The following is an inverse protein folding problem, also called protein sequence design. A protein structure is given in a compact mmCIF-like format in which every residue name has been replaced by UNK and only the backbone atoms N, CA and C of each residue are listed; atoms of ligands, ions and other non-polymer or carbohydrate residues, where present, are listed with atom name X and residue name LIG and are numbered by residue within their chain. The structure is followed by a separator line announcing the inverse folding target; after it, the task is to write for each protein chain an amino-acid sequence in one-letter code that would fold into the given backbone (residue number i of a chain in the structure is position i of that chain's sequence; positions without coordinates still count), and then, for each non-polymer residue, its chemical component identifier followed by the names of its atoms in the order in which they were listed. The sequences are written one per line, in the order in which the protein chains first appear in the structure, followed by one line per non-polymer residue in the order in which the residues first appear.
data_IF_136658349134
#
_entry.id   IF_136658349134
#
_cell.length_a   1.000
_cell.length_b   1.000
_cell.length_c   1.000
_cell.angle_alpha   90.00
_cell.angle_beta   90.00
_cell.angle_gamma   90.00
#
_symmetry.space_group_name_H-M   'P 1'
#
loop_
_entity.id
_entity.type
_entity.pdbx_description
1 polymer ?
#
# COMPACT_ATOMS: atom_id res chain seq x y z
N UNK A 1 -13.67 74.56 -35.97
CA UNK A 1 -12.64 73.97 -34.39
C UNK A 1 -12.82 72.48 -34.96
N UNK A 2 -12.22 71.91 -35.30
CA UNK A 2 -12.44 70.01 -35.41
C UNK A 2 -12.15 69.33 -34.00
N UNK A 3 -12.74 68.65 -33.14
CA UNK A 3 -12.53 67.95 -32.40
C UNK A 3 -12.07 66.36 -32.73
N UNK A 4 -11.17 66.41 -32.33
CA UNK A 4 -10.55 65.00 -32.75
C UNK A 4 -10.64 64.09 -31.10
N UNK A 5 -11.84 62.91 -31.09
CA UNK A 5 -11.72 62.33 -30.33
C UNK A 5 -11.29 61.02 -30.49
N UNK A 6 -9.94 60.57 -29.77
CA UNK A 6 -9.37 59.43 -29.34
C UNK A 6 -9.35 58.87 -28.43
N UNK A 7 -10.05 57.19 -29.07
CA UNK A 7 -10.20 56.10 -28.21
C UNK A 7 -9.16 55.50 -27.69
N UNK A 8 -9.00 55.51 -26.31
CA UNK A 8 -8.25 54.45 -25.41
C UNK A 8 -8.84 53.12 -26.07
N UNK A 9 -8.47 52.16 -26.68
CA UNK A 9 -9.03 50.64 -26.74
C UNK A 9 -7.63 50.53 -25.57
N UNK A 10 -8.33 50.01 -24.11
CA UNK A 10 -7.73 49.15 -23.11
C UNK A 10 -7.63 47.89 -23.16
N UNK A 11 -6.42 47.28 -23.71
CA UNK A 11 -5.46 46.05 -23.87
C UNK A 11 -5.38 45.06 -22.35
N UNK A 12 -6.42 44.24 -22.37
CA UNK A 12 -6.66 43.61 -20.64
C UNK A 12 -5.29 42.42 -21.68
N UNK A 13 -4.22 42.71 -21.17
CA UNK A 13 -3.21 41.24 -20.91
C UNK A 13 -4.48 40.11 -19.97
N UNK A 14 -5.13 39.38 -20.32
CA UNK A 14 -4.87 38.05 -19.29
C UNK A 14 -3.64 37.28 -19.12
N UNK A 15 -3.21 37.63 -18.14
CA UNK A 15 -2.04 36.68 -17.54
C UNK A 15 -2.52 35.18 -17.09
N UNK A 16 -2.31 34.28 -17.98
CA UNK A 16 -2.82 32.97 -18.13
C UNK A 16 -1.14 32.49 -16.63
N UNK A 17 -2.21 32.56 -15.63
CA UNK A 17 -1.34 31.41 -14.55
C UNK A 17 -1.37 29.97 -14.82
N UNK A 18 0.03 29.73 -15.37
CA UNK A 18 0.25 28.46 -15.70
C UNK A 18 0.14 27.63 -14.19
N UNK A 19 -0.72 26.53 -14.08
CA UNK A 19 -0.41 25.95 -12.77
C UNK A 19 0.15 24.96 -13.18
N UNK A 20 1.53 24.63 -12.20
CA UNK A 20 2.79 24.08 -12.48
C UNK A 20 1.60 22.14 -11.98
N UNK A 21 2.05 21.57 -12.45
CA UNK A 21 1.39 20.13 -11.71
C UNK A 21 2.17 19.96 -10.53
N UNK A 22 1.38 19.51 -9.51
CA UNK A 22 2.05 19.18 -8.45
C UNK A 22 2.85 18.31 -8.36
N UNK A 23 3.96 17.91 -8.07
CA UNK A 23 4.91 16.83 -8.02
C UNK A 23 4.49 16.46 -6.35
N UNK A 24 4.25 14.55 -6.48
CA UNK A 24 4.29 13.96 -5.50
C UNK A 24 5.31 12.60 -5.06
N UNK A 25 5.62 12.83 -3.73
CA UNK A 25 6.46 11.72 -3.70
C UNK A 25 6.00 10.51 -2.87
N UNK A 26 5.77 8.88 -3.43
CA UNK A 26 5.48 8.45 -2.81
C UNK A 26 6.50 7.25 -2.22
N UNK A 27 6.12 6.70 -0.85
CA UNK A 27 7.28 5.55 -0.51
C UNK A 27 6.30 4.44 -0.34
N UNK A 28 7.15 3.30 -1.39
CA UNK A 28 6.42 2.15 -1.34
C UNK A 28 7.41 1.04 -0.93
N UNK A 29 6.87 -0.43 -0.26
CA UNK A 29 8.34 -1.11 -0.47
C UNK A 29 8.33 -2.29 -2.32
N UNK A 30 9.15 -2.76 -2.00
CA UNK A 30 9.69 -3.15 -3.61
C UNK A 30 9.12 -4.82 -3.88
N UNK A 31 8.55 -5.32 -2.79
CA UNK A 31 8.56 -6.61 -2.70
C UNK A 31 7.08 -7.60 -2.32
N UNK A 32 6.34 -7.11 -2.36
CA UNK A 32 4.84 -7.39 -1.99
C UNK A 32 3.94 -7.76 -3.03
N UNK A 33 3.87 -8.02 -3.89
CA UNK A 33 3.05 -8.57 -4.75
C UNK A 33 1.84 -9.31 -4.33
N UNK A 34 1.08 -8.97 -4.89
CA UNK A 34 0.55 -8.36 -6.22
C UNK A 34 0.51 -6.86 -5.89
N UNK A 35 0.87 -5.83 -5.08
CA UNK A 35 0.43 -5.03 -4.17
C UNK A 35 1.71 -3.74 -5.15
N UNK A 36 2.84 -4.26 -4.83
CA UNK A 36 4.11 -3.74 -5.39
C UNK A 36 4.87 -4.79 -5.61
N UNK A 37 5.37 -4.53 -6.97
CA UNK A 37 6.93 -5.31 -6.66
C UNK A 37 8.11 -4.66 -7.67
N UNK A 38 9.40 -4.83 -8.23
CA UNK A 38 10.02 -4.65 -8.99
C UNK A 38 10.35 -5.03 -9.91
N UNK A 39 10.47 -4.81 -11.19
CA UNK A 39 11.04 -5.97 -12.26
C UNK A 39 11.73 -5.76 -12.56
N UNK A 40 12.53 -6.74 -13.17
CA UNK A 40 13.83 -7.26 -13.83
C UNK A 40 14.55 -5.96 -14.24
N UNK A 41 13.41 -4.68 -15.07
CA UNK A 41 14.53 -3.89 -15.45
C UNK A 41 14.45 -2.73 -14.26
N UNK A 42 14.02 -2.84 -12.86
CA UNK A 42 14.19 -2.04 -11.89
C UNK A 42 12.90 -0.92 -11.93
N UNK A 43 11.90 -1.03 -12.67
CA UNK A 43 10.82 -0.54 -12.17
C UNK A 43 9.86 -1.53 -11.43
N UNK A 44 8.90 -0.11 -10.65
CA UNK A 44 8.17 -0.78 -9.63
C UNK A 44 6.60 -0.66 -10.26
N UNK A 45 5.68 -1.57 -10.11
CA UNK A 45 4.45 -2.11 -10.48
C UNK A 45 3.50 -2.68 -9.68
N UNK A 46 2.49 -2.77 -9.53
CA UNK A 46 1.20 -3.29 -8.76
C UNK A 46 0.13 -3.09 -8.57
N UNK A 47 -0.90 -3.46 -8.28
CA UNK A 47 -2.04 -2.61 -7.68
C UNK A 47 -2.39 -1.48 -7.31
N UNK A 48 -1.27 -1.47 -6.16
CA UNK A 48 -0.38 -0.24 -5.42
C UNK A 48 -0.21 1.44 -6.22
N UNK A 49 0.41 0.79 -7.18
CA UNK A 49 1.41 1.36 -7.76
C UNK A 49 0.29 1.98 -9.08
N UNK A 50 -0.46 1.34 -9.77
CA UNK A 50 -1.50 1.41 -10.61
C UNK A 50 -2.81 2.37 -9.95
N UNK A 51 -2.62 2.38 -8.86
CA UNK A 51 -3.90 3.21 -8.23
C UNK A 51 -3.47 4.37 -8.07
N UNK A 52 -2.36 4.68 -7.28
CA UNK A 52 -1.67 6.05 -6.79
C UNK A 52 -1.22 6.82 -8.53
N UNK A 53 -1.30 6.45 -9.40
CA UNK A 53 -0.68 6.54 -11.15
C UNK A 53 -2.15 6.97 -11.34
N UNK A 54 -3.31 5.89 -11.43
CA UNK A 54 -4.96 6.87 -11.72
C UNK A 54 -5.36 7.82 -10.46
N UNK A 55 -5.26 7.74 -9.86
CA UNK A 55 -5.42 8.83 -8.75
C UNK A 55 -5.03 10.15 -9.07
N UNK A 56 -3.12 9.98 -9.35
CA UNK A 56 -2.81 11.32 -9.77
C UNK A 56 -2.78 11.97 -10.70
N UNK A 57 -3.81 11.09 -11.82
CA UNK A 57 -3.89 11.38 -13.10
C UNK A 57 -5.53 12.08 -13.20
N UNK A 58 -6.62 11.80 -11.97
CA UNK A 58 -7.32 12.77 -11.50
C UNK A 58 -7.08 13.60 -10.92
N UNK A 59 -5.80 14.04 -10.02
CA UNK A 59 -6.04 15.08 -9.36
C UNK A 59 -5.24 16.25 -9.91
N UNK A 60 -4.49 15.63 -10.92
CA UNK A 60 -3.29 16.56 -12.12
C UNK A 60 -2.20 16.62 -11.60
N UNK A 61 -1.64 15.63 -11.06
CA UNK A 61 -0.86 15.59 -10.08
C UNK A 61 0.27 15.14 -10.65
N UNK A 62 1.74 15.41 -10.66
CA UNK A 62 2.66 14.19 -11.07
C UNK A 62 3.00 13.10 -9.65
N UNK A 63 3.23 12.15 -10.21
CA UNK A 63 3.22 10.84 -8.98
C UNK A 63 5.15 10.62 -9.12
N UNK A 64 6.01 10.53 -7.96
CA UNK A 64 7.04 9.60 -8.40
C UNK A 64 6.99 8.68 -7.43
N UNK A 65 7.89 8.00 -7.18
CA UNK A 65 8.41 6.45 -6.15
C UNK A 65 9.09 6.75 -5.83
N UNK A 66 9.56 6.25 -4.42
CA UNK A 66 10.69 5.92 -3.77
C UNK A 66 10.67 4.49 -2.76
N UNK A 67 11.47 3.43 -3.05
CA UNK A 67 11.48 2.34 -2.27
C UNK A 67 11.87 2.35 -0.91
N UNK A 68 11.27 1.69 0.11
CA UNK A 68 11.76 1.58 1.80
C UNK A 68 11.36 0.49 1.56
N UNK A 69 11.97 -0.13 3.07
CA UNK A 69 11.38 -1.40 3.66
C UNK A 69 10.39 -0.76 4.22
N UNK A 70 9.20 -1.72 4.74
CA UNK A 70 7.76 -1.52 4.94
C UNK A 70 7.93 -0.92 6.40
N UNK A 71 8.33 -1.05 7.26
CA UNK A 71 8.42 -0.51 8.47
C UNK A 71 9.25 1.25 8.76
N UNK A 72 9.83 1.01 7.72
CA UNK A 72 10.18 2.45 7.36
C UNK A 72 9.26 3.90 6.90
N UNK A 73 8.47 3.12 6.36
CA UNK A 73 7.68 3.85 5.33
C UNK A 73 6.67 5.03 6.46
N UNK A 74 6.13 4.50 7.24
CA UNK A 74 5.38 5.48 8.41
C UNK A 74 5.95 6.39 8.86
N UNK A 75 7.22 6.33 9.48
CA UNK A 75 8.35 7.02 10.03
C UNK A 75 8.64 7.88 8.71
N UNK A 76 8.65 7.49 7.55
CA UNK A 76 9.56 8.50 5.99
C UNK A 76 8.28 9.65 6.03
N UNK A 77 7.14 9.40 6.09
CA UNK A 77 6.06 10.43 5.72
C UNK A 77 5.84 11.09 7.27
N UNK A 78 6.30 10.95 8.49
CA UNK A 78 5.97 11.15 9.80
C UNK A 78 6.93 12.75 9.34
N UNK A 79 8.05 12.34 8.75
CA UNK A 79 9.34 13.22 9.15
C UNK A 79 9.42 14.25 7.35
N UNK A 80 7.99 13.49 6.69
CA UNK A 80 8.32 14.53 5.58
C UNK A 80 9.31 13.86 4.38
N UNK A 81 9.87 13.21 4.78
CA UNK A 81 10.81 12.35 3.74
C UNK A 81 9.92 12.03 2.15
N UNK A 82 8.65 11.23 2.59
CA UNK A 82 7.72 11.20 1.76
C UNK A 82 6.19 12.42 1.76
N UNK A 83 5.98 12.81 0.47
CA UNK A 83 4.56 13.44 1.26
C UNK A 83 3.11 12.02 1.43
N UNK A 84 3.55 10.74 1.19
CA UNK A 84 2.46 9.53 0.72
C UNK A 84 3.16 8.39 1.04
N UNK A 85 2.62 7.27 1.77
CA UNK A 85 3.22 6.06 1.60
C UNK A 85 1.94 5.00 1.08
N UNK A 86 2.36 4.10 0.37
CA UNK A 86 1.68 2.79 -0.35
C UNK A 86 2.06 1.99 -0.53
N UNK A 87 1.53 0.87 0.16
CA UNK A 87 2.23 -0.38 0.20
C UNK A 87 1.25 -1.39 1.03
N UNK A 88 0.39 -1.39 0.85
CA UNK A 88 -1.02 -2.49 1.97
C UNK A 88 -0.66 -2.15 3.40
N UNK A 89 -1.02 -1.01 3.29
CA UNK A 89 -0.80 -0.52 4.75
C UNK A 89 -1.97 -0.29 5.29
N UNK A 90 -2.66 -2.00 5.92
CA UNK A 90 -3.96 -1.46 7.09
C UNK A 90 -4.31 -0.53 7.86
N UNK A 91 -5.06 0.12 7.72
CA UNK A 91 -5.89 1.10 8.97
C UNK A 91 -6.02 0.85 9.93
N UNK A 92 -5.48 0.99 10.87
CA UNK A 92 -5.51 0.65 12.14
C UNK A 92 -5.93 1.71 13.32
N UNK A 93 -6.05 1.74 14.57
CA UNK A 93 -6.36 2.78 15.28
C UNK A 93 -4.90 3.23 16.09
N UNK A 94 -4.20 2.23 15.88
CA UNK A 94 -2.59 3.17 16.66
C UNK A 94 -1.87 3.57 15.42
N UNK A 95 -2.56 3.21 14.30
CA UNK A 95 -1.83 4.28 12.86
C UNK A 95 -2.20 5.64 12.51
N UNK A 96 -3.49 5.70 13.01
CA UNK A 96 -4.50 6.65 12.75
C UNK A 96 -3.71 7.65 13.52
N UNK A 97 -3.47 7.32 15.43
CA UNK A 97 -3.03 8.21 15.88
C UNK A 97 -1.68 9.18 15.51
N UNK A 98 -0.97 8.34 14.49
CA UNK A 98 0.13 8.85 13.90
C UNK A 98 0.32 9.62 12.65
N UNK A 99 -0.58 9.59 11.96
CA UNK A 99 -0.81 9.59 10.41
C UNK A 99 -2.36 10.00 10.11
N UNK A 100 -1.96 10.49 9.03
CA UNK A 100 -3.61 10.46 8.34
C UNK A 100 -3.71 8.92 6.96
N UNK A 101 -4.79 8.41 6.94
CA UNK A 101 -5.35 7.59 5.77
C UNK A 101 -5.90 8.27 4.72
N UNK A 102 -6.01 8.23 3.71
CA UNK A 102 -7.19 7.94 2.63
C UNK A 102 -8.26 7.29 2.98
N UNK A 103 -9.37 7.08 2.24
CA UNK A 103 -10.38 6.11 2.37
C UNK A 103 -9.56 4.44 1.86
N UNK A 104 -10.14 3.78 2.46
CA UNK A 104 -9.54 2.33 2.31
C UNK A 104 -10.30 2.08 0.75
N UNK A 105 -8.96 1.45 -0.20
CA UNK A 105 -8.79 1.30 -1.38
C UNK A 105 -9.02 -0.41 -1.72
N UNK A 106 -8.82 -1.03 -0.39
CA UNK A 106 -8.52 -2.41 -0.79
C UNK A 106 -8.98 -2.95 0.84
N UNK A 107 -9.71 -4.17 0.57
CA UNK A 107 -10.15 -5.01 1.72
C UNK A 107 -8.84 -5.94 2.56
N UNK A 108 -8.64 -5.92 3.90
CA UNK A 108 -7.44 -6.73 4.13
C UNK A 108 -7.72 -7.67 4.66
N UNK A 109 -7.00 -9.09 4.27
CA UNK A 109 -7.23 -9.94 4.73
C UNK A 109 -5.92 -11.18 5.61
N UNK A 110 -6.21 -11.73 6.50
CA UNK A 110 -4.74 -12.49 6.85
C UNK A 110 -4.97 -13.97 7.31
N UNK A 111 -3.86 -14.31 6.40
CA UNK A 111 -3.66 -16.33 6.28
C UNK A 111 -2.66 -16.61 6.82
N UNK A 112 -2.55 -17.75 6.81
CA UNK A 112 -1.54 -18.40 7.32
C UNK A 112 -0.69 -19.40 6.19
N UNK A 113 0.09 -19.50 5.90
CA UNK A 113 0.68 -20.68 5.00
C UNK A 113 2.11 -21.36 5.33
N UNK A 114 1.80 -22.68 5.18
CA UNK A 114 3.18 -23.77 5.74
C UNK A 114 3.08 -24.60 4.40
N UNK A 115 4.48 -25.39 4.47
CA UNK A 115 4.64 -26.29 3.30
C UNK A 115 3.39 -27.55 3.19
N UNK A 116 2.74 -27.90 2.10
CA UNK A 116 2.22 -29.00 2.34
C UNK A 116 2.99 -30.17 2.56
N UNK A 117 1.43 -30.72 3.38
CA UNK A 117 2.13 -32.43 4.38
C UNK A 117 2.83 -32.06 5.64
N UNK A 118 3.22 -30.87 5.91
CA UNK A 118 4.33 -30.58 6.77
C UNK A 118 3.40 -29.96 8.51
N UNK A 119 2.16 -29.36 8.18
CA UNK A 119 2.16 -29.17 9.69
C UNK A 119 0.15 -28.91 9.70
N UNK A 120 -0.06 -29.11 11.25
CA UNK A 120 -1.37 -28.41 11.92
C UNK A 120 -0.36 -27.62 12.76
N UNK A 121 -1.30 -25.89 12.74
CA UNK A 121 -0.93 -25.32 13.53
C UNK A 121 -0.93 -25.39 14.94
N UNK A 122 -1.74 -25.91 15.29
CA UNK A 122 -1.46 -26.93 16.68
C UNK A 122 0.15 -27.28 17.17
N UNK A 123 0.59 -27.72 16.41
CA UNK A 123 2.00 -27.99 16.30
C UNK A 123 3.30 -27.19 16.33
N UNK A 124 2.53 -25.49 15.10
CA UNK A 124 4.15 -24.81 15.09
C UNK A 124 4.68 -24.19 15.88
N UNK A 125 5.25 -23.87 16.03
CA UNK A 125 6.15 -22.95 17.21
C UNK A 125 6.47 -21.84 16.68
N UNK A 126 7.53 -22.08 15.46
CA UNK A 126 8.37 -20.81 14.85
C UNK A 126 7.03 -19.85 13.68
N UNK A 127 6.96 -18.74 13.87
CA UNK A 127 5.57 -17.89 13.12
C UNK A 127 6.70 -16.66 12.42
N UNK A 128 7.01 -16.75 10.66
CA UNK A 128 7.14 -15.78 9.99
C UNK A 128 6.24 -14.32 9.72
N UNK A 129 6.74 -13.54 10.17
CA UNK A 129 5.88 -12.02 9.45
C UNK A 129 6.63 -11.32 9.50
N UNK A 130 6.32 -10.01 8.47
CA UNK A 130 6.69 -8.86 8.44
C UNK A 130 7.49 -8.04 9.24
N UNK A 131 7.91 -7.52 9.24
CA UNK A 131 8.57 -6.26 10.28
C UNK A 131 8.00 -5.15 10.21
N UNK A 132 7.53 -4.37 11.62
CA UNK A 132 6.43 -3.54 11.14
C UNK A 132 5.33 -3.52 11.27
N UNK A 133 4.95 -4.67 10.26
CA UNK A 133 3.83 -5.08 10.12
C UNK A 133 2.30 -5.47 11.20
N UNK A 134 0.96 -5.56 10.85
CA UNK A 134 0.01 -5.83 12.05
C UNK A 134 0.25 -7.11 11.85
N UNK A 135 0.77 -7.92 11.37
CA UNK A 135 0.98 -9.71 11.10
C UNK A 135 1.86 -9.73 12.80
N UNK A 136 2.61 -9.02 12.89
CA UNK A 136 3.41 -9.04 13.26
C UNK A 136 3.35 -8.65 14.92
N UNK A 137 2.35 -7.72 14.75
CA UNK A 137 1.42 -7.16 16.29
C UNK A 137 0.94 -7.95 16.99
N UNK A 138 -0.12 -8.40 15.85
CA UNK A 138 -1.17 -9.77 16.35
C UNK A 138 -0.04 -10.47 16.44
N UNK A 139 0.94 -11.47 15.71
CA UNK A 139 1.16 -12.31 16.66
C UNK A 139 2.04 -11.99 17.76
N UNK A 140 2.61 -11.19 18.24
CA UNK A 140 3.17 -10.50 19.63
C UNK A 140 2.05 -10.78 20.44
N UNK A 141 1.27 -9.83 20.14
CA UNK A 141 -0.25 -9.75 20.94
C UNK A 141 -1.43 -11.05 21.15
N UNK A 142 -1.36 -11.65 20.57
CA UNK A 142 -2.54 -12.51 20.34
C UNK A 142 -2.47 -14.19 20.12
N UNK A 143 -0.87 -14.53 19.89
CA UNK A 143 -0.30 -15.71 20.03
C UNK A 143 0.37 -16.23 20.20
N UNK A 144 0.23 -16.93 21.64
CA UNK A 144 1.20 -16.87 22.90
C UNK A 144 1.90 -18.09 22.13
N UNK A 145 1.29 -19.24 21.60
CA UNK A 145 1.72 -20.28 21.01
C UNK A 145 2.87 -20.20 20.20
N UNK A 146 3.17 -19.00 19.72
CA UNK A 146 4.45 -18.86 18.80
C UNK A 146 4.90 -18.14 19.00
N UNK A 147 6.35 -18.86 18.56
CA UNK A 147 7.63 -18.01 18.76
C UNK A 147 8.23 -16.55 17.45
N UNK A 148 7.47 -15.39 17.18
CA UNK A 148 7.57 -14.89 15.63
C UNK A 148 8.82 -14.63 15.78
N UNK A 149 9.24 -14.49 14.11
CA UNK A 149 10.46 -14.34 13.53
C UNK A 149 10.26 -13.22 12.22
N UNK A 150 10.82 -12.03 12.55
CA UNK A 150 10.29 -10.75 11.96
C UNK A 150 11.62 -10.87 11.10
N UNK A 151 11.07 -10.38 9.22
CA UNK A 151 11.80 -10.34 8.16
C UNK A 151 11.22 -8.81 7.74
N UNK A 152 12.61 -8.63 7.00
CA UNK A 152 12.16 -7.43 6.45
C UNK A 152 11.12 -7.25 5.38
N UNK A 153 11.11 -8.48 4.49
CA UNK A 153 10.78 -8.87 3.28
C UNK A 153 10.12 -10.60 3.35
N UNK A 154 8.81 -10.54 2.98
CA UNK A 154 8.53 -11.94 3.13
C UNK A 154 8.95 -13.30 2.15
N UNK A 155 9.91 -13.25 1.06
CA UNK A 155 10.36 -13.86 0.55
C UNK A 155 11.46 -14.88 1.31
N UNK A 156 12.22 -13.78 1.99
CA UNK A 156 12.91 -14.24 3.20
C UNK A 156 12.46 -15.66 4.77
N UNK A 157 11.32 -15.09 4.73
CA UNK A 157 10.14 -15.54 5.58
C UNK A 157 9.96 -16.90 4.75
N UNK A 158 9.31 -17.16 3.49
CA UNK A 158 9.31 -18.17 2.89
C UNK A 158 10.43 -19.22 2.64
N UNK A 159 11.90 -18.74 2.25
CA UNK A 159 12.71 -18.96 1.83
C UNK A 159 13.33 -19.50 3.45
N UNK A 160 12.96 -19.33 4.60
CA UNK A 160 13.56 -19.77 5.86
C UNK A 160 12.00 -20.81 6.28
N UNK A 161 10.99 -20.61 5.60
CA UNK A 161 9.56 -21.90 6.09
C UNK A 161 10.31 -22.85 5.20
N UNK A 162 10.95 -22.91 3.89
CA UNK A 162 11.36 -24.24 3.30
C UNK A 162 12.16 -24.68 3.64
N UNK A 163 12.92 -23.86 4.10
CA UNK A 163 14.33 -24.67 4.80
C UNK A 163 14.13 -25.27 6.15
N UNK A 164 12.73 -24.89 6.52
CA UNK A 164 12.55 -25.78 8.22
C UNK A 164 13.14 -25.19 9.44
N UNK A 165 13.27 -23.28 9.13
CA UNK A 165 13.91 -22.85 10.43
C UNK A 165 12.84 -22.41 11.29
N UNK A 166 11.52 -21.77 10.21
CA UNK A 166 10.16 -21.77 11.06
C UNK A 166 8.91 -22.51 10.52
N UNK A 167 7.87 -22.12 10.91
CA UNK A 167 7.32 -23.47 11.22
C UNK A 167 5.72 -23.00 9.81
N UNK A 168 5.56 -21.90 10.29
CA UNK A 168 4.26 -21.17 9.11
C UNK A 168 4.90 -19.90 9.42
N UNK A 169 4.18 -18.89 8.10
CA UNK A 169 4.14 -17.74 7.81
C UNK A 169 2.54 -17.30 8.26
N UNK A 170 2.43 -15.36 8.02
CA UNK A 170 1.28 -15.10 8.68
C UNK A 170 1.31 -13.83 7.34
N UNK A 171 0.37 -13.49 7.21
CA UNK A 171 0.87 -12.44 5.86
C UNK A 171 -0.73 -12.26 5.07
N UNK A 172 -0.69 -11.08 4.63
CA UNK A 172 -2.18 -10.63 3.34
C UNK A 172 -2.62 -12.13 2.63
N UNK A 173 -3.50 -12.24 2.74
CA UNK A 173 -4.39 -13.26 2.05
C UNK A 173 -3.54 -13.29 0.06
N UNK A 174 -3.95 -12.32 -0.06
CA UNK A 174 -3.42 -11.83 -1.44
C UNK A 174 -2.33 -12.68 -2.26
N UNK A 175 -0.84 -11.72 -1.13
CA UNK A 175 0.09 -12.04 -1.09
C UNK A 175 0.27 -13.34 -1.24
N UNK A 176 0.25 -14.09 -0.31
CA UNK A 176 0.43 -15.51 -0.03
C UNK A 176 -0.29 -16.18 -1.22
N UNK A 177 -1.41 -16.27 -2.00
CA UNK A 177 -2.11 -16.43 -2.74
C UNK A 177 -1.26 -16.57 -4.17
N UNK A 178 -0.64 -15.52 -4.38
CA UNK A 178 0.45 -14.62 -5.69
C UNK A 178 2.19 -15.65 -5.55
N UNK A 179 2.19 -15.44 -3.75
CA UNK A 179 3.30 -16.42 -3.78
C UNK A 179 2.94 -17.99 -3.92
N UNK A 180 2.20 -18.38 -3.74
CA UNK A 180 1.29 -19.93 -4.07
C UNK A 180 1.79 -20.09 -5.53
N UNK A 181 1.50 -19.38 -6.40
CA UNK A 181 1.17 -19.30 -7.57
C UNK A 181 3.15 -19.28 -8.43
N UNK A 182 3.99 -19.55 -7.28
CA UNK A 182 5.29 -19.09 -7.95
C UNK A 182 5.78 -20.28 -6.68
N UNK A 183 5.64 -21.10 -5.92
CA UNK A 183 5.83 -21.81 -4.89
C UNK A 183 4.57 -22.90 -4.32
N UNK A 184 4.46 -23.44 -5.30
CA UNK A 184 3.50 -24.78 -5.50
C UNK A 184 3.67 -25.84 -3.96
N UNK A 185 4.73 -25.90 -3.36
CA UNK A 185 4.75 -26.65 -2.21
C UNK A 185 4.31 -25.79 -1.06
N UNK A 186 3.82 -24.48 -1.11
CA UNK A 186 2.86 -23.97 -0.22
C UNK A 186 1.21 -24.03 0.06
N UNK A 187 0.79 -24.14 1.15
CA UNK A 187 -0.46 -23.96 1.10
C UNK A 187 -1.27 -23.71 1.70
N UNK A 188 -2.43 -23.02 2.26
CA UNK A 188 -3.08 -22.24 3.24
C UNK A 188 -2.93 -23.31 4.30
N UNK A 189 -3.05 -22.69 5.55
CA UNK A 189 -3.70 -23.59 7.02
C UNK A 189 -4.40 -22.63 7.92
N UNK A 190 -5.02 -23.48 8.52
CA UNK A 190 -6.44 -22.69 8.79
C UNK A 190 -7.21 -21.82 8.10
N UNK A 191 -8.29 -21.62 9.15
CA UNK A 191 -9.29 -19.87 7.88
C UNK A 191 -8.23 -19.07 8.26
N UNK A 192 -9.11 -17.84 7.24
CA UNK A 192 -9.04 -16.67 7.10
C UNK A 192 -9.04 -15.97 8.91
N UNK A 193 -7.50 -15.46 9.53
CA UNK A 193 -7.46 -14.63 10.23
C UNK A 193 -8.38 -13.60 10.38
N UNK A 194 -9.25 -13.13 10.98
CA UNK A 194 -10.60 -12.03 11.66
C UNK A 194 -10.17 -11.71 12.72
N UNK A 195 -10.10 -10.08 12.41
CA UNK A 195 -9.17 -9.36 14.18
C UNK A 195 -9.35 -7.60 13.49
N UNK A 196 -10.51 -6.96 14.11
CA UNK A 196 -10.45 -6.01 13.52
C UNK A 196 -9.51 -4.84 13.84
N UNK A 197 -9.08 -5.30 14.91
CA UNK A 197 -7.94 -4.72 15.70
C UNK A 197 -7.00 -4.29 15.20
N UNK A 198 -6.40 -5.38 13.78
CA UNK A 198 -5.02 -5.68 13.51
C UNK A 198 -5.80 -5.81 11.90
N UNK A 199 -6.44 -6.35 11.34
CA UNK A 199 -7.24 -6.64 10.23
C UNK A 199 -8.53 -6.53 9.61
N UNK A 200 -9.20 -5.84 8.61
CA UNK A 200 -10.82 -5.28 8.39
C UNK A 200 -11.10 -4.21 8.45
N UNK A 201 -10.02 -3.35 8.40
CA UNK A 201 -10.22 -1.90 8.36
C UNK A 201 -10.03 -1.46 6.78
N UNK A 202 -9.40 -2.53 6.01
CA UNK A 202 -8.93 -1.95 4.86
C UNK A 202 -7.43 -1.41 4.82
N UNK A 203 -7.20 -1.12 3.83
CA UNK A 203 -5.72 -0.50 3.54
C UNK A 203 -5.87 0.52 3.02
N UNK A 204 -5.19 1.30 3.81
CA UNK A 204 -5.31 3.19 3.03
C UNK A 204 -3.74 3.94 2.96
N UNK A 205 -3.57 4.42 1.59
CA UNK A 205 -2.84 5.69 1.85
C UNK A 205 -2.50 6.28 2.66
N UNK A 206 -1.35 6.30 3.32
CA UNK A 206 -0.75 7.12 4.68
C UNK A 206 -0.65 8.16 4.28
N UNK A 207 -0.64 9.34 4.97
CA UNK A 207 -0.21 11.01 5.02
C UNK A 207 0.25 11.71 5.93
N UNK A 208 1.08 12.49 5.78
CA UNK A 208 1.47 13.08 7.30
C UNK A 208 0.57 14.03 8.09
N UNK A 209 -0.15 13.72 9.37
CA UNK A 209 -1.12 14.20 9.82
C UNK A 209 -1.02 16.23 9.51
N UNK A 210 -0.39 16.43 9.33
CA UNK A 210 -0.16 18.22 8.88
C UNK A 210 -0.84 18.52 7.95
N UNK A 211 -0.91 17.37 6.98
CA UNK A 211 -1.69 17.85 5.11
C UNK A 211 -3.09 16.99 5.07
N UNK A 212 -3.73 17.36 5.34
CA UNK A 212 -5.21 17.09 5.31
C UNK A 212 -5.57 17.56 3.88
N UNK A 213 -4.81 18.31 3.33
CA UNK A 213 -5.58 19.10 1.89
C UNK A 213 -4.96 17.50 0.91
N UNK A 214 -3.29 17.23 1.19
CA UNK A 214 -3.23 16.13 0.36
C UNK A 214 -4.46 14.95 0.62
N UNK A 215 -4.42 14.43 1.75
CA UNK A 215 -5.67 13.24 2.50
C UNK A 215 -7.10 13.45 1.72
N UNK A 216 -7.52 14.75 1.63
CA UNK A 216 -8.78 15.14 0.88
C UNK A 216 -8.66 14.55 -0.88
N UNK A 217 -8.01 15.54 -1.29
CA UNK A 217 -6.92 15.27 -2.67
C UNK A 217 -7.22 13.99 -2.96
N UNK A 218 -6.05 12.58 -2.50
CA UNK A 218 -6.38 11.48 -2.68
C UNK A 218 -7.47 11.10 -2.30
N UNK A 219 -8.18 11.09 -1.35
CA UNK A 219 -9.76 10.54 -1.21
C UNK A 219 -10.59 10.88 -2.60
N UNK A 220 -11.20 12.24 -3.42
CA UNK A 220 -11.39 12.91 -4.28
C UNK A 220 -10.64 12.20 -5.73
N UNK A 221 -9.67 11.46 -5.70
CA UNK A 221 -9.02 11.17 -6.56
C UNK A 221 -9.85 9.43 -6.89
N UNK A 222 -9.35 9.17 -5.72
CA UNK A 222 -9.79 7.77 -5.24
C UNK A 222 -11.29 7.32 -5.99
N UNK A 223 -12.37 8.60 -5.42
CA UNK A 223 -13.43 8.07 -5.57
C UNK A 223 -13.85 8.38 -7.15
N UNK A 224 -13.02 9.28 -7.49
CA UNK A 224 -12.89 9.28 -9.15
C UNK A 224 -13.25 8.15 -9.99
N UNK A 225 -11.61 7.93 -9.85
CA UNK A 225 -11.16 6.23 -10.30
C UNK A 225 -12.24 5.18 -9.98
N UNK A 226 -13.17 5.04 -8.65
CA UNK A 226 -14.10 3.87 -8.31
C UNK A 226 -15.12 4.35 -9.34
N UNK A 227 -15.66 5.51 -9.48
CA UNK A 227 -16.70 6.11 -10.20
C UNK A 227 -16.90 5.81 -11.85
N UNK A 228 -15.81 6.22 -12.44
CA UNK A 228 -15.52 6.12 -14.37
C UNK A 228 -15.28 4.66 -14.16
N UNK A 229 -14.45 3.75 -13.27
CA UNK A 229 -14.55 2.34 -13.23
C UNK A 229 -12.59 1.94 -14.36
N UNK A 230 -11.98 2.88 -13.49
CA UNK A 230 -10.85 2.81 -13.96
C UNK A 230 -10.04 1.80 -12.73
N UNK A 231 -10.77 1.88 -11.24
CA UNK A 231 -10.29 1.31 -10.22
C UNK A 231 -10.58 -0.58 -10.76
N UNK A 232 -11.63 -0.49 -11.20
CA UNK A 232 -12.21 -2.16 -11.48
C UNK A 232 -11.36 -2.47 -12.65
N UNK A 233 -10.78 -2.04 -13.76
CA UNK A 233 -9.77 -2.45 -14.39
C UNK A 233 -8.55 -2.72 -13.59
N UNK A 234 -7.99 -1.88 -12.78
CA UNK A 234 -6.93 -2.36 -12.25
C UNK A 234 -7.14 -3.20 -11.60
N UNK A 235 -8.52 -3.33 -10.81
CA UNK A 235 -8.70 -4.56 -9.98
C UNK A 235 -8.43 -6.05 -10.75
N UNK A 236 -9.00 -5.85 -11.61
CA UNK A 236 -8.92 -6.72 -12.80
C UNK A 236 -7.72 -7.30 -13.19
N UNK A 237 -7.05 -6.38 -13.07
CA UNK A 237 -5.28 -6.53 -13.82
C UNK A 237 -4.31 -6.98 -13.05
N UNK A 238 -4.93 -7.00 -11.25
CA UNK A 238 -3.71 -7.58 -10.62
C UNK A 238 -4.32 -8.36 -9.35
N UNK A 239 -5.81 -8.20 -9.04
CA UNK A 239 -6.75 -9.17 -8.18
C UNK A 239 -7.47 -10.34 -8.82
N UNK A 240 -7.21 -10.53 -10.12
CA UNK A 240 -8.27 -11.65 -10.82
C UNK A 240 -7.26 -12.92 -10.13
N UNK A 241 -8.27 -13.78 -10.08
CA UNK A 241 -8.00 -15.54 -9.56
C UNK A 241 -6.99 -15.77 -10.95
#
# INVERSE_FOLDING_TARGET
MKTVLISISSFLMGVAVTASAQTLTFGAEPSYPPFESTTEKGELVGFDIDIVNAICNEIQAVCTFQTQPFDALIPSVKTKHFDAAISSIDITEARAKQVLFSDSYYDSSASYVALKGSMDLVKAKNIGVQNGSTFQQYTLAETKQYTPKAYVNLQDAILDLKNGRIDIVLSDTALLADMMKKEPELQFVGGKVVNPKYFGNGVGIVVNKSNKALQESLNKGLAAIKANGEYQKIYAKWMAE
#
